data_IF_298603400481
#
_entry.id   IF_298603400481
#
_cell.length_a   1.000
_cell.length_b   1.000
_cell.length_c   1.000
_cell.angle_alpha   90.00
_cell.angle_beta   90.00
_cell.angle_gamma   90.00
#
_symmetry.space_group_name_H-M   'P 1'
#
loop_
_entity.id
_entity.type
_entity.pdbx_description
1 polymer ?
#
# COMPACT_ATOMS: atom_id res chain seq x y z
N UNK A 1 10.52 11.62 15.09
CA UNK A 1 9.90 11.29 14.21
C UNK A 1 9.61 10.30 13.55
N UNK A 2 10.67 10.46 12.43
CA UNK A 2 10.50 9.69 11.33
C UNK A 2 11.55 8.15 12.32
N UNK A 3 12.21 8.57 12.75
CA UNK A 3 12.83 7.62 13.47
C UNK A 3 11.88 6.30 14.24
N UNK A 4 11.18 6.77 14.42
CA UNK A 4 9.92 6.15 15.61
C UNK A 4 8.79 5.48 14.30
N UNK A 5 8.56 6.06 13.07
CA UNK A 5 8.12 5.93 12.08
C UNK A 5 8.46 4.50 11.46
N UNK A 6 9.94 4.68 11.13
CA UNK A 6 11.23 3.29 10.92
C UNK A 6 11.02 2.34 11.22
N UNK A 7 10.79 2.55 12.93
CA UNK A 7 11.24 1.21 13.45
C UNK A 7 9.22 0.63 13.47
N UNK A 8 8.40 1.34 13.66
CA UNK A 8 7.02 0.70 14.00
C UNK A 8 6.75 0.11 11.92
N UNK A 9 7.61 0.53 10.95
CA UNK A 9 7.69 0.04 9.83
C UNK A 9 8.48 -1.46 9.38
N UNK A 10 9.24 -1.27 10.48
CA UNK A 10 10.36 -2.72 10.68
C UNK A 10 9.49 -3.64 11.14
N UNK A 11 8.91 -3.23 12.16
CA UNK A 11 8.09 -4.18 13.04
C UNK A 11 6.73 -4.77 11.82
N UNK A 12 6.40 -3.83 11.25
CA UNK A 12 4.70 -4.17 10.75
C UNK A 12 5.36 -5.09 9.78
N UNK A 13 6.98 -5.30 9.02
CA UNK A 13 7.27 -6.21 7.84
C UNK A 13 7.43 -7.47 8.09
N UNK A 14 8.14 -7.15 9.82
CA UNK A 14 8.56 -8.98 10.43
C UNK A 14 7.32 -9.38 10.86
N UNK A 15 6.30 -8.80 11.27
CA UNK A 15 4.89 -9.81 11.06
C UNK A 15 4.38 -10.52 10.27
N UNK A 16 4.07 -11.86 10.81
CA UNK A 16 4.01 -12.96 10.67
C UNK A 16 2.16 -13.22 9.75
N UNK A 17 1.64 -12.09 10.36
CA UNK A 17 0.00 -11.77 10.09
C UNK A 17 0.10 -10.54 9.76
N UNK A 18 1.48 -9.71 9.02
CA UNK A 18 0.91 -8.95 8.38
C UNK A 18 -0.16 -8.54 7.72
N UNK A 19 -0.59 -6.58 8.08
CA UNK A 19 -1.51 -6.65 7.42
C UNK A 19 -1.05 -5.38 6.07
N UNK A 20 -2.03 -4.93 5.25
CA UNK A 20 -1.70 -4.18 4.55
C UNK A 20 -1.17 -2.79 5.56
N UNK A 21 -0.94 -1.54 5.38
CA UNK A 21 -0.86 -0.44 6.57
C UNK A 21 -1.05 0.30 5.56
N UNK A 22 -1.44 1.51 6.47
CA UNK A 22 -2.38 3.19 6.14
C UNK A 22 -1.85 3.83 7.09
N UNK A 23 -0.88 4.75 6.33
CA UNK A 23 -0.19 5.69 7.34
C UNK A 23 -1.16 6.98 7.26
N UNK A 24 -1.84 7.12 8.36
CA UNK A 24 -2.74 8.33 8.87
C UNK A 24 -2.11 9.82 8.78
N UNK A 25 -2.98 10.76 8.46
CA UNK A 25 -2.05 12.31 8.81
C UNK A 25 -2.34 13.07 7.69
N UNK A 26 -2.01 14.63 7.97
CA UNK A 26 -2.14 15.36 6.92
C UNK A 26 -1.12 14.93 5.94
N UNK A 27 -1.31 15.65 4.61
CA UNK A 27 -0.61 15.26 3.50
C UNK A 27 0.70 15.83 3.27
N UNK A 28 1.85 14.98 3.46
CA UNK A 28 3.18 15.38 3.66
C UNK A 28 4.03 15.00 2.69
N UNK A 29 4.83 15.32 1.63
CA UNK A 29 5.83 14.72 1.08
C UNK A 29 6.74 14.51 1.21
N UNK A 30 7.19 14.24 2.61
CA UNK A 30 7.87 13.29 3.49
C UNK A 30 7.58 11.84 3.89
N UNK A 31 5.92 11.87 3.82
CA UNK A 31 5.95 10.84 4.09
C UNK A 31 5.95 9.61 3.24
N UNK A 32 5.62 10.11 1.73
CA UNK A 32 5.51 9.18 0.74
C UNK A 32 7.10 9.08 0.30
N UNK A 33 8.14 10.05 0.72
CA UNK A 33 9.55 9.53 0.27
C UNK A 33 10.09 8.67 1.18
N UNK A 34 9.64 8.81 2.78
CA UNK A 34 10.04 7.95 3.69
C UNK A 34 9.12 6.39 3.46
N UNK A 35 8.30 6.07 2.76
CA UNK A 35 7.68 5.10 2.70
C UNK A 35 8.79 4.57 1.39
N UNK A 36 9.21 5.03 0.40
CA UNK A 36 10.18 4.71 -0.64
C UNK A 36 11.49 4.38 -0.59
N UNK A 37 11.62 5.29 0.35
CA UNK A 37 13.11 5.15 1.08
C UNK A 37 13.40 3.53 2.09
N UNK A 38 11.89 3.42 2.77
CA UNK A 38 12.10 2.33 3.23
C UNK A 38 12.17 1.20 2.28
N UNK A 39 11.37 1.56 1.30
CA UNK A 39 11.04 0.11 0.37
C UNK A 39 12.51 -0.30 0.16
N UNK A 40 13.52 1.01 -0.49
CA UNK A 40 14.85 0.81 -1.16
C UNK A 40 15.75 0.14 -0.32
N UNK A 41 15.58 0.21 1.10
CA UNK A 41 16.62 -0.13 2.32
C UNK A 41 15.65 -1.56 2.49
N UNK A 42 14.92 -1.91 2.74
CA UNK A 42 14.61 -3.45 3.40
C UNK A 42 13.68 -4.50 2.10
N UNK A 43 13.72 -3.96 1.43
CA UNK A 43 12.83 -4.48 0.21
C UNK A 43 13.66 -4.76 -1.03
N UNK A 44 13.53 -5.68 -2.13
CA UNK A 44 14.43 -5.83 -3.10
C UNK A 44 13.78 -4.89 -3.90
N UNK A 45 12.58 -4.50 -4.10
CA UNK A 45 12.12 -3.45 -4.90
C UNK A 45 10.79 -2.77 -4.60
N UNK A 46 10.56 -1.72 -5.15
CA UNK A 46 9.34 -0.94 -4.61
C UNK A 46 8.56 -0.56 -5.98
N UNK A 47 7.49 -1.03 -5.99
CA UNK A 47 6.42 -0.86 -7.02
C UNK A 47 5.41 0.43 -6.17
N UNK A 48 5.66 2.20 -7.00
CA UNK A 48 5.09 2.83 -6.76
C UNK A 48 3.85 2.83 -7.62
N UNK A 49 2.40 3.16 -6.79
CA UNK A 49 1.26 3.22 -7.68
C UNK A 49 0.55 4.68 -7.16
N UNK A 50 0.60 5.95 -8.33
CA UNK A 50 -0.14 6.66 -7.12
C UNK A 50 -1.37 7.04 -8.21
N UNK A 51 -2.19 7.01 -7.27
CA UNK A 51 -4.05 6.80 -7.56
C UNK A 51 -4.59 8.10 -7.81
N UNK A 52 -3.56 9.15 -8.32
CA UNK A 52 -3.78 9.83 -9.19
C UNK A 52 -4.65 10.32 -10.08
N UNK A 53 -4.12 8.96 -10.96
CA UNK A 53 -4.16 8.56 -12.32
C UNK A 53 -5.74 7.27 -12.32
N UNK A 54 -6.20 8.66 -12.34
CA UNK A 54 -7.91 7.41 -11.48
C UNK A 54 -8.55 6.61 -12.71
N UNK A 55 -8.18 7.32 -14.07
CA UNK A 55 -8.82 6.65 -15.38
C UNK A 55 -8.24 5.42 -15.31
N UNK A 56 -6.99 5.04 -15.58
CA UNK A 56 -6.33 3.71 -15.81
C UNK A 56 -6.53 2.61 -14.37
N UNK A 57 -6.20 3.51 -12.99
CA UNK A 57 -6.21 2.51 -11.84
C UNK A 57 -7.14 2.19 -11.63
N UNK A 58 -9.10 2.89 -11.83
CA UNK A 58 -10.22 2.69 -11.47
C UNK A 58 -10.12 1.74 -12.46
N UNK A 59 -9.71 1.61 -13.45
CA UNK A 59 -10.18 0.03 -14.40
C UNK A 59 -9.86 -0.95 -13.72
N UNK A 60 -8.99 -1.17 -13.28
CA UNK A 60 -7.69 -2.65 -12.63
C UNK A 60 -8.79 -2.65 -11.20
N UNK A 61 -9.50 -1.93 -10.65
CA UNK A 61 -10.12 -1.83 -9.38
C UNK A 61 -11.78 -2.12 -9.88
N UNK A 62 -11.79 -1.90 -10.87
CA UNK A 62 -13.29 -2.01 -11.46
C UNK A 62 -14.47 -3.03 -11.26
N UNK A 63 -13.38 -4.36 -11.60
CA UNK A 63 -13.61 -6.14 -11.38
C UNK A 63 -13.80 -6.66 -10.41
N UNK A 64 -13.44 -7.74 -10.12
CA UNK A 64 -13.22 -8.44 -8.90
C UNK A 64 -11.96 -8.06 -8.15
N UNK A 65 -12.21 -7.87 -6.60
CA UNK A 65 -11.00 -7.46 -6.16
C UNK A 65 -10.08 -8.61 -5.56
N UNK A 66 -9.93 -9.43 -6.21
CA UNK A 66 -9.12 -10.71 -6.15
C UNK A 66 -7.68 -10.26 -6.45
N UNK A 67 -6.78 -10.57 -5.36
CA UNK A 67 -5.43 -10.29 -4.45
C UNK A 67 -4.64 -10.24 -5.79
N UNK A 68 -4.60 -11.78 -6.24
CA UNK A 68 -3.88 -12.31 -7.51
C UNK A 68 -4.01 -11.28 -8.56
N UNK A 69 -5.61 -10.94 -9.61
CA UNK A 69 -6.02 -10.30 -10.25
C UNK A 69 -5.21 -9.03 -10.04
N UNK A 70 -5.32 -8.43 -8.90
CA UNK A 70 -4.72 -6.81 -8.68
C UNK A 70 -3.10 -6.94 -9.16
N UNK A 71 -2.76 -8.14 -8.07
CA UNK A 71 -1.46 -7.80 -8.39
C UNK A 71 -1.00 -8.42 -10.02
N UNK A 72 -1.30 -8.56 -10.99
CA UNK A 72 -1.21 -9.23 -12.12
C UNK A 72 -1.16 -7.85 -12.63
N UNK A 73 -2.52 -6.98 -12.54
CA UNK A 73 -2.72 -6.05 -13.36
C UNK A 73 -1.74 -4.77 -12.95
N UNK A 74 -1.44 -4.86 -11.85
CA UNK A 74 -0.50 -3.65 -11.55
C UNK A 74 1.31 -3.81 -11.61
N UNK A 75 0.75 -4.85 -12.49
CA UNK A 75 2.18 -5.30 -12.15
C UNK A 75 2.58 -5.12 -13.92
N UNK A 76 1.97 -5.08 -14.50
CA UNK A 76 1.41 -5.12 -16.10
C UNK A 76 1.69 -3.09 -16.35
N UNK A 77 0.43 -2.84 -15.51
CA UNK A 77 0.90 -0.82 -15.35
C UNK A 77 1.86 -0.35 -15.09
N UNK A 78 2.91 -0.87 -13.62
CA UNK A 78 3.90 -1.01 -13.74
C UNK A 78 5.18 -0.79 -14.15
N UNK A 79 4.98 -1.79 -15.01
CA UNK A 79 6.12 -2.83 -15.94
C UNK A 79 7.82 -3.27 -14.52
N UNK A 80 6.47 -3.77 -14.03
CA UNK A 80 7.45 -4.36 -12.51
C UNK A 80 6.93 -5.46 -11.85
N UNK A 81 7.60 -6.76 -11.57
CA UNK A 81 6.80 -7.74 -10.98
C UNK A 81 7.07 -7.48 -10.10
N UNK A 82 5.67 -7.57 -8.80
CA UNK A 82 5.79 -7.57 -7.96
C UNK A 82 5.31 -8.84 -7.29
N UNK A 83 6.61 -9.37 -6.29
CA UNK A 83 6.45 -10.60 -5.47
C UNK A 83 6.24 -10.40 -4.32
N UNK A 84 6.07 -11.59 -3.61
CA UNK A 84 5.33 -11.55 -2.11
C UNK A 84 7.15 -11.20 -1.23
N UNK A 85 6.26 -10.78 -0.48
CA UNK A 85 7.62 -10.66 0.33
C UNK A 85 9.11 -9.96 0.23
N UNK A 86 9.28 -9.62 -1.05
CA UNK A 86 10.70 -8.89 -1.57
C UNK A 86 9.89 -7.69 -2.24
N UNK A 87 8.50 -7.50 -2.75
CA UNK A 87 8.43 -5.92 -3.06
C UNK A 87 7.67 -5.25 -2.01
N UNK A 88 7.81 -3.98 -1.82
CA UNK A 88 7.13 -3.30 -1.16
C UNK A 88 6.10 -2.34 -2.22
N UNK A 89 4.98 -2.34 -1.81
CA UNK A 89 4.13 -1.93 -2.77
C UNK A 89 3.30 -0.44 -2.58
N UNK A 90 3.27 0.55 -2.83
CA UNK A 90 2.90 1.50 -2.09
C UNK A 90 2.03 2.65 -2.68
N UNK A 91 0.48 2.55 -2.40
CA UNK A 91 -0.49 2.94 -2.65
C UNK A 91 -0.57 4.58 -1.98
N UNK A 92 -0.22 5.41 -3.17
CA UNK A 92 -0.51 7.03 -2.56
C UNK A 92 -1.36 7.28 -3.00
N UNK A 93 -2.05 8.64 -2.58
CA UNK A 93 -2.99 8.73 -2.91
C UNK A 93 -4.06 8.17 -2.92
N UNK A 94 -4.27 7.19 -2.63
CA UNK A 94 -4.85 6.09 -2.21
C UNK A 94 -6.65 6.18 -2.48
N UNK A 95 -6.95 7.27 -1.63
CA UNK A 95 -9.23 7.44 -1.39
C UNK A 95 -9.32 7.80 -2.76
N UNK A 96 -8.46 8.21 -3.88
CA UNK A 96 -8.75 8.66 -5.00
C UNK A 96 -9.66 7.25 -5.75
N UNK A 97 -9.32 6.29 -5.34
CA UNK A 97 -9.84 5.19 -6.00
C UNK A 97 -10.73 4.26 -4.47
N UNK A 98 -11.72 4.72 -4.06
CA UNK A 98 -12.20 4.14 -3.24
C UNK A 98 -12.28 2.38 -3.33
N UNK A 99 -12.68 2.22 -3.85
CA UNK A 99 -12.24 0.41 -4.53
C UNK A 99 -10.88 -0.24 -3.78
N UNK A 100 -9.68 0.75 -4.98
CA UNK A 100 -8.26 0.10 -3.90
C UNK A 100 -8.28 0.06 -2.40
N UNK A 101 -8.92 1.29 -1.70
CA UNK A 101 -9.22 0.80 -0.16
C UNK A 101 -9.96 -0.16 0.21
N UNK A 102 -10.85 -0.81 -0.70
CA UNK A 102 -12.07 -1.85 -0.06
C UNK A 102 -10.90 -2.98 -0.20
N UNK A 103 -10.08 -3.17 -1.55
CA UNK A 103 -9.14 -4.07 -1.60
C UNK A 103 -8.57 -4.60 -0.82
N UNK A 104 -8.23 -3.28 0.07
CA UNK A 104 -7.00 -3.75 1.12
C UNK A 104 -7.62 -5.11 2.03
N UNK A 105 -8.99 -4.96 2.47
CA UNK A 105 -9.22 -6.08 3.52
C UNK A 105 -9.21 -7.49 2.72
N UNK A 106 -8.99 -7.44 1.53
CA UNK A 106 -8.80 -8.91 1.02
C UNK A 106 -7.71 -9.74 0.58
N UNK A 107 -6.60 -8.33 0.49
CA UNK A 107 -5.18 -8.41 0.64
C UNK A 107 -5.18 -9.03 2.15
N UNK A 108 -5.50 -8.36 2.95
CA UNK A 108 -5.37 -8.90 4.54
C UNK A 108 -5.70 -10.20 4.67
N UNK A 109 -6.80 -10.88 4.53
CA UNK A 109 -7.34 -12.32 4.34
C UNK A 109 -7.21 -13.41 3.47
N UNK A 110 -6.45 -12.84 2.40
CA UNK A 110 -6.05 -13.98 1.59
C UNK A 110 -4.74 -13.81 0.74
N UNK A 111 -4.38 -12.51 0.97
CA UNK A 111 -2.85 -12.62 0.72
C UNK A 111 -2.13 -11.40 1.10
N UNK A 112 -2.12 -11.81 2.44
CA UNK A 112 -0.83 -11.17 3.49
C UNK A 112 0.53 -11.27 3.11
N UNK A 113 0.91 -12.15 2.25
CA UNK A 113 2.53 -12.20 1.78
C UNK A 113 3.07 -10.80 0.84
N UNK A 114 1.92 -10.19 0.57
CA UNK A 114 1.92 -8.83 -0.28
C UNK A 114 2.37 -7.96 0.60
N UNK A 115 3.41 -6.96 1.12
CA UNK A 115 3.66 -5.72 1.61
C UNK A 115 3.00 -4.87 1.11
N UNK A 116 2.02 -4.36 1.47
CA UNK A 116 1.57 -2.70 0.98
C UNK A 116 1.26 -1.64 2.20
N UNK A 117 1.86 -0.43 1.77
CA UNK A 117 1.56 0.54 2.53
C UNK A 117 0.90 1.48 1.74
N UNK A 118 -0.34 2.28 1.94
CA UNK A 118 -1.06 3.40 1.89
C UNK A 118 -0.72 4.58 2.48
N UNK A 119 -1.10 5.66 1.23
CA UNK A 119 -1.11 6.75 1.78
C UNK A 119 -1.39 7.89 1.31
N UNK A 120 -2.17 8.88 1.91
CA UNK A 120 -3.21 9.97 1.00
C UNK A 120 -3.60 10.53 2.39
N UNK A 121 -4.54 12.12 2.07
CA UNK A 121 -4.43 13.26 2.60
C UNK A 121 -6.05 12.69 3.50
N UNK A 122 -6.72 11.94 2.82
CA UNK A 122 -8.01 11.38 3.46
C UNK A 122 -8.68 10.11 3.91
N UNK A 123 -7.68 9.48 4.45
CA UNK A 123 -7.26 8.26 5.11
C UNK A 123 -7.88 7.85 5.74
N UNK A 124 -8.22 8.93 7.23
CA UNK A 124 -9.01 9.15 8.28
C UNK A 124 -10.67 8.80 7.97
N UNK A 125 -11.07 9.24 6.84
CA UNK A 125 -12.56 9.09 6.96
C UNK A 125 -13.06 8.08 5.45
N UNK A 126 -11.87 7.03 5.23
CA UNK A 126 -12.09 5.44 4.52
C UNK A 126 -11.15 4.44 5.09
N UNK A 127 -11.62 4.61 6.27
CA UNK A 127 -10.88 3.26 7.04
C UNK A 127 -11.68 2.20 6.61
N UNK A 128 -10.85 0.68 6.86
CA UNK A 128 -11.45 0.07 6.73
C UNK A 128 -10.95 -1.17 8.20
N UNK A 129 -11.65 -2.07 8.34
CA UNK A 129 -10.86 -3.25 9.18
C UNK A 129 -10.31 -4.37 8.81
N UNK A 130 -9.38 -4.65 9.44
CA UNK A 130 -7.84 -5.47 8.73
C UNK A 130 -6.90 -5.16 8.24
N UNK A 131 -6.73 -3.79 8.32
CA UNK A 131 -5.97 -2.37 7.82
C UNK A 131 -5.37 -2.06 9.28
N UNK A 132 -4.41 -2.21 9.28
CA UNK A 132 -3.38 -1.74 10.33
C UNK A 132 -2.70 -0.18 10.11
N UNK A 133 -3.16 0.57 11.10
CA UNK A 133 -3.43 2.03 11.11
C UNK A 133 -2.06 2.73 12.12
N UNK A 134 -1.43 3.15 11.47
CA UNK A 134 -0.33 4.79 12.09
C UNK A 134 -0.33 6.05 11.86
N UNK A 135 -0.64 6.52 12.91
CA UNK A 135 -0.55 8.04 12.70
C UNK A 135 1.03 8.64 12.76
N UNK A 136 1.27 10.22 12.29
CA UNK A 136 2.28 10.58 12.61
C UNK A 136 2.10 12.29 12.58
#
# INVERSE_FOLDING_TARGET
>A
MERILIEELLKWKEKSDRKPLILRGARQVGKTWLLKDFGKRCFENVCYVNFEQKDVLGAIFDGTLSPQRIIEQLSVFSGQRIRPNSTLVIFDEVQEVPRALTSLKYFAEEAPEYAICCAGSLLGVALHEGCLLYTS
#
